data_IF_920284890186
#
_entry.id   IF_920284890186
#
_cell.length_a   1.000
_cell.length_b   1.000
_cell.length_c   1.000
_cell.angle_alpha   90.00
_cell.angle_beta   90.00
_cell.angle_gamma   90.00
#
_symmetry.space_group_name_H-M   'P 1'
#
loop_
_entity.id
_entity.type
_entity.pdbx_description
1 polymer ?
#
# COMPACT_ATOMS: atom_id res chain seq x y z
N UNK A 1 -24.77 2.01 -2.56
CA UNK A 1 -23.61 1.38 -2.34
C UNK A 1 -23.71 -0.27 -2.13
N UNK A 2 -23.24 -1.08 -2.78
CA UNK A 2 -23.76 -2.60 -2.24
C UNK A 2 -22.70 -3.30 -1.40
N UNK A 3 -23.38 -4.02 -0.68
CA UNK A 3 -22.54 -4.56 0.55
C UNK A 3 -20.80 -5.16 0.03
N UNK A 4 -20.96 -5.78 -0.98
CA UNK A 4 -19.49 -6.34 -2.26
C UNK A 4 -18.67 -4.77 -2.00
N UNK A 5 -19.30 -3.72 -2.40
CA UNK A 5 -18.24 -2.62 -2.86
C UNK A 5 -17.65 -1.57 -1.46
N UNK A 6 -18.47 -2.31 0.00
CA UNK A 6 -17.87 -1.43 1.37
C UNK A 6 -16.74 -2.54 1.50
N UNK A 7 -16.77 -4.16 1.57
CA UNK A 7 -15.96 -5.21 1.71
C UNK A 7 -15.01 -5.26 1.14
N UNK A 8 -15.00 -4.60 -0.53
CA UNK A 8 -13.75 -4.37 -1.34
C UNK A 8 -13.30 -3.04 -0.85
N UNK A 9 -13.68 -2.12 -0.27
CA UNK A 9 -12.85 -0.58 -0.09
C UNK A 9 -12.16 -0.93 1.38
N UNK A 10 -12.83 -1.25 2.39
CA UNK A 10 -12.16 -2.23 3.80
C UNK A 10 -10.61 -3.37 3.50
N UNK A 11 -10.94 -3.96 2.58
CA UNK A 11 -9.91 -4.62 2.28
C UNK A 11 -8.93 -4.15 1.30
N UNK A 12 -9.01 -3.33 0.67
CA UNK A 12 -8.06 -2.08 -0.36
C UNK A 12 -7.19 -1.52 0.52
N UNK A 13 -8.18 -0.70 1.93
CA UNK A 13 -7.29 0.35 2.86
C UNK A 13 -6.63 -0.64 3.54
N UNK A 14 -6.57 -1.61 3.81
CA UNK A 14 -5.55 -2.87 4.31
C UNK A 14 -4.45 -3.09 4.04
N UNK A 15 -4.92 -3.40 2.76
CA UNK A 15 -3.88 -3.88 1.51
C UNK A 15 -2.60 -2.38 1.16
N UNK A 16 -3.18 -1.17 1.07
CA UNK A 16 -2.36 -0.24 0.90
C UNK A 16 -1.62 0.14 2.04
N UNK A 17 -2.37 -0.21 3.24
CA UNK A 17 -2.10 0.85 4.40
C UNK A 17 -0.69 -0.40 4.94
N UNK A 18 -0.98 -2.13 4.77
CA UNK A 18 0.20 -2.62 5.27
C UNK A 18 1.21 -2.53 4.27
N UNK A 19 1.06 -2.00 2.75
CA UNK A 19 2.33 -1.56 1.79
C UNK A 19 2.57 -0.70 2.30
N UNK A 20 2.46 0.18 2.55
CA UNK A 20 2.75 1.69 3.51
C UNK A 20 3.73 1.57 4.45
N UNK A 21 2.87 0.63 4.78
CA UNK A 21 4.10 0.53 6.64
C UNK A 21 5.30 -0.52 6.00
N UNK A 22 5.42 -1.44 5.03
CA UNK A 22 6.74 -1.82 4.33
C UNK A 22 7.58 -0.91 3.76
N UNK A 23 6.95 -0.36 2.96
CA UNK A 23 7.37 1.18 2.47
C UNK A 23 8.29 1.88 3.21
N UNK A 24 7.94 2.42 4.19
CA UNK A 24 8.22 2.78 5.42
C UNK A 24 9.38 2.25 6.09
N UNK A 25 8.91 1.52 6.58
CA UNK A 25 10.47 0.12 6.95
C UNK A 25 11.58 0.50 5.87
N UNK A 26 11.42 0.01 4.91
CA UNK A 26 12.30 -0.30 4.48
C UNK A 26 13.21 1.07 3.40
N UNK A 27 12.44 2.04 4.15
CA UNK A 27 13.24 3.44 3.74
C UNK A 27 13.81 4.17 4.66
N UNK A 28 12.78 3.96 5.96
CA UNK A 28 13.32 4.20 7.23
C UNK A 28 15.07 3.91 7.48
N UNK A 29 15.61 5.02 7.86
CA UNK A 29 17.28 4.52 8.55
C UNK A 29 17.12 4.47 10.12
N UNK A 30 16.10 3.67 10.03
CA UNK A 30 15.85 3.10 11.68
C UNK A 30 17.05 1.48 12.00
N UNK A 31 17.21 1.92 12.46
CA UNK A 31 18.18 0.36 13.39
C UNK A 31 17.58 -0.47 13.32
N UNK A 32 16.74 -0.28 14.58
CA UNK A 32 16.27 -1.03 14.71
C UNK A 32 15.18 -1.78 13.77
N UNK A 33 15.08 -1.94 12.76
CA UNK A 33 14.31 -1.98 11.53
C UNK A 33 15.08 -2.63 10.18
N UNK A 34 16.76 -2.39 10.41
CA UNK A 34 17.40 -3.11 9.42
C UNK A 34 17.20 -4.60 8.96
N UNK A 35 17.03 -5.15 9.90
CA UNK A 35 16.39 -6.83 9.63
C UNK A 35 15.28 -7.34 9.10
N UNK A 36 14.39 -6.29 9.12
CA UNK A 36 13.32 -6.34 8.06
C UNK A 36 13.34 -5.50 6.96
N UNK A 37 14.60 -4.85 6.71
CA UNK A 37 14.53 -4.19 5.63
C UNK A 37 14.49 -5.07 4.08
N UNK A 38 13.50 -4.83 3.45
CA UNK A 38 13.93 -5.54 1.96
C UNK A 38 15.41 -5.25 0.93
N UNK A 39 16.10 -6.24 0.44
CA UNK A 39 17.00 -5.28 -0.86
C UNK A 39 16.05 -4.74 -1.63
N UNK A 40 17.30 -3.41 -1.93
CA UNK A 40 16.59 -2.42 -3.41
C UNK A 40 15.71 -3.03 -4.27
N UNK A 41 16.04 -3.89 -4.88
CA UNK A 41 15.30 -4.27 -5.77
C UNK A 41 13.57 -5.00 -5.35
N UNK A 42 13.87 -5.23 -4.38
CA UNK A 42 12.13 -5.80 -3.72
C UNK A 42 11.14 -4.41 -3.47
N UNK A 43 12.13 -3.88 -2.67
CA UNK A 43 11.95 -2.20 -2.07
C UNK A 43 11.39 -1.58 -3.04
N UNK A 44 12.39 -1.49 -4.48
CA UNK A 44 11.60 -0.44 -5.75
C UNK A 44 10.45 -1.40 -6.44
N UNK A 45 9.92 -2.82 -6.41
CA UNK A 45 8.52 -3.84 -6.49
C UNK A 45 8.19 -2.90 -5.95
N UNK A 46 7.65 -3.18 -4.11
CA UNK A 46 7.06 -2.85 -3.81
C UNK A 46 6.36 -0.98 -3.53
N UNK A 47 7.42 -0.27 -3.98
CA UNK A 47 6.63 1.02 -4.51
C UNK A 47 6.20 1.11 -5.81
N UNK A 48 6.72 0.33 -6.81
CA UNK A 48 5.97 -0.12 -7.74
C UNK A 48 4.89 -0.60 -8.23
N UNK A 49 4.30 -1.56 -6.89
CA UNK A 49 2.91 -2.07 -6.97
C UNK A 49 1.71 -1.17 -6.39
N UNK A 50 2.44 0.15 -5.08
CA UNK A 50 1.74 0.82 -4.37
C UNK A 50 1.15 1.89 -5.24
N UNK A 51 2.09 2.21 -6.24
CA UNK A 51 1.35 3.58 -6.92
C UNK A 51 0.41 3.30 -7.90
N UNK A 52 0.31 2.40 -8.49
CA UNK A 52 -1.39 1.76 -8.90
C UNK A 52 -2.24 1.92 -8.36
N UNK A 53 -1.71 1.12 -7.27
CA UNK A 53 -2.76 0.74 -6.50
C UNK A 53 -3.31 1.75 -5.63
N UNK A 54 -2.67 2.77 -5.43
CA UNK A 54 -3.32 4.02 -5.01
C UNK A 54 -3.94 5.06 -5.71
N UNK A 55 -3.38 4.77 -7.24
CA UNK A 55 -4.08 5.47 -8.17
C UNK A 55 -5.83 4.51 -8.82
N UNK A 56 -6.04 3.50 -8.83
CA UNK A 56 -7.24 2.42 -8.78
C UNK A 56 -7.60 3.21 -7.58
N UNK A 57 -7.13 3.58 -6.33
CA UNK A 57 -8.36 3.49 -5.33
C UNK A 57 -8.56 4.89 -5.74
N UNK A 58 -7.96 5.96 -5.57
CA UNK A 58 -8.21 7.03 -5.86
C UNK A 58 -9.53 7.68 -7.16
N UNK A 59 -9.20 6.78 -8.37
CA UNK A 59 -10.24 7.18 -9.24
C UNK A 59 -11.09 6.43 -8.67
N UNK A 60 -11.45 4.93 -7.92
CA UNK A 60 -13.02 4.63 -7.76
C UNK A 60 -13.51 5.24 -6.20
N UNK A 61 -12.89 6.18 -5.64
CA UNK A 61 -13.22 7.05 -4.44
C UNK A 61 -13.50 8.43 -5.08
N UNK A 62 -13.43 8.71 -6.45
CA UNK A 62 -13.92 10.07 -6.97
C UNK A 62 -15.40 9.71 -7.65
N UNK A 63 -15.68 8.55 -8.13
CA UNK A 63 -16.96 8.07 -9.05
C UNK A 63 -17.50 7.50 -7.48
N UNK A 64 -17.37 7.31 -6.29
CA UNK A 64 -18.02 7.09 -5.65
C UNK A 64 -18.91 8.13 -4.89
N UNK A 65 -18.55 9.26 -5.30
CA UNK A 65 -18.94 10.85 -4.32
C UNK A 65 -20.07 11.12 -5.78
#
# INVERSE_FOLDING_TARGET
>A
MRLNDKIGNRYYLIIISFLILINLINYSNIKSFEFLRMNDFFSGAFIGILIPLAFVGMLNYIKTK
#
